data_IF_940967124489
#
_entry.id   IF_940967124489
#
_cell.length_a   1.000
_cell.length_b   1.000
_cell.length_c   1.000
_cell.angle_alpha   90.00
_cell.angle_beta   90.00
_cell.angle_gamma   90.00
#
_symmetry.space_group_name_H-M   'P 1'
#
loop_
_entity.id
_entity.type
_entity.pdbx_description
1 polymer ?
#
# COMPACT_ATOMS: atom_id res chain seq x y z
N UNK A 1 -30.06 0.05 4.79
CA UNK A 1 -29.37 -0.69 3.44
C UNK A 1 -29.12 0.59 2.28
N UNK A 2 -27.98 0.50 1.98
CA UNK A 2 -27.00 1.77 1.03
C UNK A 2 -26.52 0.94 0.34
N UNK A 3 -27.19 0.95 -0.88
CA UNK A 3 -26.91 0.42 -2.49
C UNK A 3 -25.45 0.74 -3.09
N UNK A 4 -24.59 -0.09 -3.64
CA UNK A 4 -23.88 -0.80 -4.62
C UNK A 4 -23.53 0.44 -5.77
N UNK A 5 -23.16 1.27 -5.17
CA UNK A 5 -22.33 2.70 -6.33
C UNK A 5 -20.51 2.44 -5.79
N UNK A 6 -20.19 1.74 -4.78
CA UNK A 6 -19.13 2.61 -4.44
C UNK A 6 -17.79 1.58 -4.95
N UNK A 7 -17.89 0.93 -6.07
CA UNK A 7 -17.12 0.14 -6.89
C UNK A 7 -16.21 0.60 -7.91
N UNK A 8 -16.87 1.85 -8.19
CA UNK A 8 -16.01 2.32 -9.51
C UNK A 8 -14.53 2.30 -9.81
N UNK A 9 -13.70 2.73 -8.41
CA UNK A 9 -12.58 2.96 -8.95
C UNK A 9 -11.29 1.62 -9.12
N UNK A 10 -11.97 0.42 -9.28
CA UNK A 10 -10.96 -0.54 -9.27
C UNK A 10 -11.79 -1.26 -10.36
N UNK A 11 -13.07 -1.36 -10.69
CA UNK A 11 -13.89 -2.45 -11.47
C UNK A 11 -13.99 -2.28 -12.81
N UNK A 12 -12.75 -1.48 -13.36
CA UNK A 12 -12.53 -1.83 -15.00
C UNK A 12 -10.96 -2.64 -15.41
N UNK A 13 -10.14 -3.29 -13.63
CA UNK A 13 -9.42 -4.15 -14.05
C UNK A 13 -9.57 -5.39 -13.33
N UNK A 14 -10.27 -5.71 -12.27
CA UNK A 14 -10.88 -6.93 -11.66
C UNK A 14 -11.74 -7.58 -11.58
N UNK A 15 -12.78 -7.35 -12.88
CA UNK A 15 -13.75 -7.50 -13.28
C UNK A 15 -13.80 -9.40 -14.21
N UNK A 16 -12.94 -9.04 -14.50
CA UNK A 16 -12.55 -10.49 -15.34
C UNK A 16 -12.20 -11.40 -14.80
N UNK A 17 -12.84 -12.37 -14.79
CA UNK A 17 -12.99 -13.96 -14.63
C UNK A 17 -12.41 -13.81 -13.20
N UNK A 18 -13.61 -14.47 -11.96
CA UNK A 18 -13.09 -16.05 -11.90
C UNK A 18 -12.92 -17.23 -12.34
N UNK A 19 -11.73 -17.07 -12.82
CA UNK A 19 -11.26 -18.78 -13.35
C UNK A 19 -12.08 -19.49 -12.57
N UNK A 20 -12.70 -20.36 -13.98
CA UNK A 20 -13.15 -21.68 -13.36
C UNK A 20 -11.86 -22.54 -12.70
N UNK A 21 -10.98 -22.62 -11.57
CA UNK A 21 -11.05 -24.06 -11.10
C UNK A 21 -10.73 -25.31 -12.00
N UNK A 22 -10.56 -25.30 -12.37
CA UNK A 22 -9.89 -26.93 -13.90
C UNK A 22 -8.53 -27.42 -13.50
N UNK A 23 -8.88 -28.26 -14.28
CA UNK A 23 -8.02 -29.61 -14.14
C UNK A 23 -6.40 -28.75 -15.03
N UNK A 24 -6.28 -27.50 -15.17
CA UNK A 24 -5.26 -27.20 -15.33
C UNK A 24 -4.39 -26.35 -14.46
N UNK A 25 -5.33 -26.05 -13.58
CA UNK A 25 -5.10 -25.16 -12.63
C UNK A 25 -3.94 -25.55 -11.99
N UNK A 26 -2.76 -24.52 -11.37
CA UNK A 26 -1.37 -24.95 -10.83
C UNK A 26 -1.50 -24.63 -9.18
N UNK A 27 -1.98 -25.37 -8.35
CA UNK A 27 -2.22 -24.84 -7.20
C UNK A 27 -1.04 -24.59 -6.30
N UNK A 28 -0.52 -23.06 -5.91
CA UNK A 28 0.29 -23.16 -4.78
C UNK A 28 -0.10 -22.86 -3.13
N UNK A 29 0.69 -23.46 -2.21
CA UNK A 29 0.37 -23.11 -0.97
C UNK A 29 0.75 -21.50 -0.90
N UNK A 30 -0.38 -20.66 -0.12
CA UNK A 30 0.61 -18.91 0.13
C UNK A 30 1.66 -19.60 1.01
N UNK A 31 2.85 -18.19 1.10
CA UNK A 31 3.64 -18.73 2.06
C UNK A 31 3.32 -17.94 3.46
N UNK A 32 3.93 -19.17 4.57
CA UNK A 32 3.15 -19.09 5.75
C UNK A 32 1.77 -19.56 6.04
N UNK A 33 1.52 -20.45 4.95
CA UNK A 33 0.46 -21.16 4.77
C UNK A 33 1.21 -22.88 5.66
N UNK A 34 0.64 -23.66 6.90
CA UNK A 34 1.03 -24.41 7.70
C UNK A 34 -0.04 -25.55 7.12
N UNK A 35 1.29 -26.54 6.66
CA UNK A 35 0.86 -28.10 6.76
C UNK A 35 0.89 -28.93 7.85
N UNK A 36 -0.32 -29.69 8.50
CA UNK A 36 0.43 -30.33 10.14
C UNK A 36 0.34 -31.72 10.23
N UNK A 37 1.05 -32.90 10.33
CA UNK A 37 0.75 -33.88 10.70
C UNK A 37 -0.19 -33.99 11.92
N UNK A 38 -1.72 -34.50 11.99
CA UNK A 38 -1.95 -35.00 13.28
C UNK A 38 -2.80 -36.01 13.86
N UNK A 39 -1.76 -37.18 13.58
CA UNK A 39 -2.34 -38.82 13.33
C UNK A 39 -2.48 -39.01 12.02
N UNK A 40 -3.61 -38.97 11.87
CA UNK A 40 -4.41 -39.40 10.53
C UNK A 40 -4.69 -38.35 9.74
N UNK A 41 -4.59 -37.33 10.56
CA UNK A 41 -5.47 -36.18 10.38
C UNK A 41 -4.23 -34.92 9.70
N UNK A 42 -4.91 -34.47 9.05
CA UNK A 42 -3.92 -33.14 8.34
C UNK A 42 -4.21 -31.75 8.66
N UNK A 43 -4.00 -30.87 8.71
CA UNK A 43 -4.34 -29.48 9.22
C UNK A 43 -3.51 -28.70 8.68
N UNK A 44 -4.26 -27.84 8.14
CA UNK A 44 -3.56 -26.74 6.70
C UNK A 44 -4.37 -25.17 7.68
N UNK A 45 -3.72 -24.60 7.58
CA UNK A 45 -4.30 -22.94 8.15
C UNK A 45 -2.61 -22.41 8.41
N UNK A 46 -3.05 -21.29 9.13
CA UNK A 46 -2.02 -20.57 9.77
C UNK A 46 -2.31 -20.84 11.66
N UNK A 47 -1.61 -19.77 12.31
CA UNK A 47 -2.07 -19.61 13.84
C UNK A 47 -3.24 -19.32 14.07
N UNK A 48 -4.04 -18.61 13.59
CA UNK A 48 -5.30 -17.77 14.26
C UNK A 48 -7.04 -18.62 13.30
N UNK A 49 -6.24 -19.32 12.48
CA UNK A 49 -7.43 -19.68 11.68
C UNK A 49 -6.82 -20.93 10.66
N UNK A 50 -7.45 -22.23 10.22
CA UNK A 50 -7.59 -23.10 9.79
C UNK A 50 -8.42 -24.12 9.61
N UNK A 51 -8.11 -25.37 8.71
CA UNK A 51 -8.78 -26.57 8.67
C UNK A 51 -8.61 -27.71 8.90
N UNK A 52 -9.06 -28.95 9.05
CA UNK A 52 -8.31 -30.25 9.97
C UNK A 52 -9.23 -31.35 8.71
N UNK A 53 -8.47 -31.57 7.72
CA UNK A 53 -8.76 -32.53 6.51
C UNK A 53 -8.57 -34.23 7.42
N UNK A 54 -9.46 -34.78 7.21
CA UNK A 54 -9.58 -36.38 7.34
C UNK A 54 -8.67 -37.11 6.36
N UNK A 55 -7.65 -37.68 6.77
CA UNK A 55 -6.88 -38.60 5.85
C UNK A 55 -5.45 -38.49 5.38
N UNK A 56 -4.49 -39.77 5.34
CA UNK A 56 -3.23 -38.85 4.92
C UNK A 56 -3.40 -39.08 3.07
N UNK A 57 -4.18 -39.41 2.52
CA UNK A 57 -3.84 -38.91 0.86
C UNK A 57 -4.15 -37.55 0.71
N UNK A 58 -5.05 -36.57 1.51
CA UNK A 58 -4.93 -34.78 1.30
C UNK A 58 -3.45 -34.51 2.02
N UNK A 59 -3.10 -35.16 2.53
CA UNK A 59 -1.39 -34.79 2.84
C UNK A 59 -0.24 -34.63 1.83
N UNK A 60 -0.53 -35.70 1.13
CA UNK A 60 0.18 -35.97 -0.18
C UNK A 60 -0.05 -34.89 -1.56
N UNK A 61 -1.64 -34.44 -1.64
CA UNK A 61 -2.09 -33.84 -2.34
C UNK A 61 -1.24 -32.57 -1.92
N UNK A 62 -1.28 -32.05 -0.92
CA UNK A 62 -0.70 -30.80 -0.15
C UNK A 62 0.26 -30.42 -0.84
N UNK A 63 1.36 -31.71 -0.75
CA UNK A 63 2.93 -31.45 -0.88
C UNK A 63 3.31 -31.14 -2.22
N UNK A 64 2.34 -31.56 -3.08
CA UNK A 64 2.19 -31.39 -4.70
C UNK A 64 2.21 -29.86 -5.17
N UNK A 65 1.51 -29.14 -4.36
CA UNK A 65 1.01 -27.75 -4.31
C UNK A 65 2.20 -26.45 -4.37
N UNK A 66 2.71 -26.77 -5.29
CA UNK A 66 4.20 -25.86 -5.39
C UNK A 66 4.44 -24.86 -6.92
N UNK A 67 3.02 -24.71 -7.17
CA UNK A 67 2.42 -24.34 -8.24
C UNK A 67 3.43 -24.33 -9.39
N UNK A 68 4.09 -25.83 -10.17
CA UNK A 68 4.51 -26.03 -10.89
C UNK A 68 3.83 -27.35 -11.77
N UNK A 69 2.91 -27.87 -11.21
CA UNK A 69 2.13 -29.02 -11.77
C UNK A 69 0.27 -28.43 -11.32
N UNK A 70 0.00 -29.37 -12.48
CA UNK A 70 -1.69 -28.85 -12.86
C UNK A 70 -2.22 -29.88 -11.99
N UNK A 71 -3.69 -29.46 -11.72
CA UNK A 71 -4.56 -30.59 -11.15
C UNK A 71 -4.30 -31.70 -11.59
N UNK A 72 -4.60 -32.13 -12.97
CA UNK A 72 -4.56 -33.60 -13.60
C UNK A 72 -3.28 -34.06 -13.63
N UNK A 73 -2.21 -33.09 -13.73
CA UNK A 73 -0.77 -33.89 -13.11
C UNK A 73 -0.95 -34.66 -11.97
N UNK A 74 -1.21 -33.63 -10.79
CA UNK A 74 -1.43 -34.37 -9.15
C UNK A 74 -1.81 -35.33 -9.31
N UNK A 75 -3.29 -35.23 -9.98
CA UNK A 75 -4.13 -36.64 -9.56
C UNK A 75 -3.75 -37.44 -10.48
N UNK A 76 -2.84 -37.77 -11.68
CA UNK A 76 -2.25 -39.05 -12.36
C UNK A 76 -0.92 -39.84 -11.50
N UNK A 77 -0.03 -38.52 -10.91
CA UNK A 77 1.21 -39.02 -10.05
C UNK A 77 0.34 -39.73 -9.24
N UNK A 78 -0.21 -39.40 -8.26
CA UNK A 78 -0.95 -39.36 -6.58
C UNK A 78 -1.80 -41.07 -6.92
N UNK A 79 -2.20 -41.31 -8.41
CA UNK A 79 -3.45 -42.06 -8.84
C UNK A 79 -4.41 -42.49 -7.91
N UNK A 80 -4.90 -40.76 -7.60
CA UNK A 80 -6.45 -40.29 -7.11
C UNK A 80 -7.28 -39.98 -8.05
N UNK A 81 -8.50 -39.66 -7.49
CA UNK A 81 -9.66 -38.73 -8.58
C UNK A 81 -9.50 -37.68 -8.89
N UNK A 82 -9.21 -36.98 -9.64
CA UNK A 82 -9.21 -35.60 -10.15
C UNK A 82 -10.30 -34.29 -9.06
N UNK A 83 -11.10 -35.28 -9.40
CA UNK A 83 -12.31 -34.61 -8.55
C UNK A 83 -12.29 -34.31 -6.60
N UNK A 84 -10.89 -35.24 -6.55
CA UNK A 84 -10.47 -35.17 -5.01
C UNK A 84 -9.57 -34.00 -4.51
N UNK A 85 -8.97 -33.61 -6.13
CA UNK A 85 -7.75 -32.74 -5.82
C UNK A 85 -8.43 -31.09 -6.58
N UNK A 86 -9.63 -30.85 -7.40
CA UNK A 86 -10.07 -29.97 -7.99
C UNK A 86 -11.05 -29.91 -6.75
N UNK A 87 -11.41 -30.24 -5.82
CA UNK A 87 -12.30 -29.71 -4.74
C UNK A 87 -11.49 -29.14 -3.77
N UNK A 88 -10.69 -29.90 -3.03
CA UNK A 88 -9.48 -29.19 -2.43
C UNK A 88 -9.11 -28.26 -3.14
N UNK A 89 -8.57 -27.82 -3.78
CA UNK A 89 -8.10 -26.47 -4.53
C UNK A 89 -8.79 -25.98 -4.02
N UNK A 90 -10.39 -25.85 -4.55
CA UNK A 90 -11.63 -24.81 -4.60
C UNK A 90 -12.01 -24.49 -3.49
N UNK A 91 -11.81 -25.57 -2.06
CA UNK A 91 -11.94 -25.38 -1.22
C UNK A 91 -11.00 -24.28 -0.25
N UNK A 92 -9.68 -24.54 -0.12
CA UNK A 92 -8.57 -23.87 -0.35
C UNK A 92 -8.59 -22.35 -1.09
N UNK A 93 -8.71 -22.62 -2.15
CA UNK A 93 -8.84 -20.76 -2.62
C UNK A 93 -10.14 -19.91 -1.67
N UNK A 94 -11.25 -21.05 -1.74
CA UNK A 94 -12.00 -20.09 -0.95
C UNK A 94 -11.81 -19.27 0.45
N UNK A 95 -10.53 -20.34 1.12
CA UNK A 95 -10.01 -20.11 2.54
C UNK A 95 -9.07 -19.17 1.90
N UNK A 96 -8.37 -18.78 1.02
CA UNK A 96 -7.57 -17.56 0.72
C UNK A 96 -6.40 -18.29 1.20
N UNK A 97 -5.97 -19.37 0.89
CA UNK A 97 -4.72 -20.23 1.36
C UNK A 97 -4.21 -20.20 0.17
N UNK A 98 -4.50 -20.86 -1.32
CA UNK A 98 -3.41 -21.00 -2.48
C UNK A 98 -3.82 -19.66 -3.10
N UNK A 99 -2.03 -19.90 -3.53
CA UNK A 99 -1.97 -18.48 -5.22
C UNK A 99 -2.50 -19.92 -6.73
N UNK A 100 -3.77 -19.32 -7.18
CA UNK A 100 -3.98 -20.30 -8.59
C UNK A 100 -3.04 -19.58 -9.65
N UNK A 101 -2.57 -18.27 -9.77
CA UNK A 101 -2.26 -17.65 -10.69
C UNK A 101 -0.56 -17.60 -11.00
N UNK A 102 -0.21 -17.35 -12.00
CA UNK A 102 1.13 -16.88 -12.37
C UNK A 102 1.57 -15.37 -12.50
N UNK A 103 1.88 -14.48 -11.77
CA UNK A 103 2.16 -13.59 -12.57
C UNK A 103 3.67 -13.11 -12.83
N UNK A 104 4.39 -12.28 -13.71
CA UNK A 104 5.39 -12.29 -13.93
C UNK A 104 5.90 -10.50 -13.18
N UNK A 105 6.91 -9.81 -13.02
CA UNK A 105 7.06 -8.51 -12.39
C UNK A 105 6.91 -8.17 -13.32
N UNK A 106 6.08 -7.52 -14.12
CA UNK A 106 6.25 -6.79 -15.51
C UNK A 106 6.73 -5.61 -15.11
N UNK A 107 8.19 -5.00 -15.63
CA UNK A 107 8.46 -3.85 -15.32
C UNK A 107 7.73 -2.90 -16.41
N UNK A 108 7.06 -1.66 -15.95
CA UNK A 108 6.79 -0.68 -16.87
C UNK A 108 7.48 -0.45 -18.00
N UNK A 109 6.75 -0.14 -19.24
CA UNK A 109 7.39 0.19 -20.53
C UNK A 109 7.97 1.44 -20.75
N UNK A 110 8.07 1.76 -19.60
CA UNK A 110 9.00 3.51 -19.00
C UNK A 110 10.72 2.74 -18.72
N UNK A 111 10.61 1.44 -18.25
CA UNK A 111 11.91 0.87 -18.22
C UNK A 111 12.20 -0.03 -19.53
N UNK A 112 11.83 0.20 -20.58
CA UNK A 112 12.37 -0.36 -21.36
C UNK A 112 13.09 0.30 -22.25
N UNK A 113 14.00 0.10 -22.86
CA UNK A 113 15.02 0.87 -23.37
C UNK A 113 14.27 1.13 -25.07
N UNK A 114 14.17 1.98 -25.84
CA UNK A 114 13.58 2.35 -26.93
C UNK A 114 13.80 1.02 -27.90
N UNK A 115 12.91 0.60 -28.43
CA UNK A 115 13.02 -0.49 -29.20
C UNK A 115 13.29 -2.69 -28.73
N UNK A 116 13.27 -2.23 -27.63
CA UNK A 116 13.01 -3.56 -26.98
C UNK A 116 11.43 -4.25 -27.29
N UNK A 117 12.25 -5.20 -27.97
CA UNK A 117 10.70 -6.15 -27.64
C UNK A 117 10.41 -6.88 -26.50
N UNK A 118 8.74 -6.87 -26.40
CA UNK A 118 8.56 -7.27 -25.10
C UNK A 118 9.18 -8.65 -24.66
N UNK A 119 9.36 -8.96 -23.00
CA UNK A 119 10.34 -9.94 -23.28
C UNK A 119 9.17 -11.03 -22.72
N UNK A 120 9.53 -12.17 -23.80
CA UNK A 120 9.18 -13.33 -23.66
C UNK A 120 10.11 -14.08 -22.89
N UNK A 121 9.91 -14.96 -22.07
CA UNK A 121 10.43 -15.64 -20.75
C UNK A 121 11.82 -16.54 -21.23
N UNK A 122 12.06 -16.65 -22.37
CA UNK A 122 13.19 -16.94 -22.83
C UNK A 122 14.17 -16.59 -23.50
N UNK A 123 14.53 -15.33 -23.52
CA UNK A 123 16.03 -14.53 -24.05
C UNK A 123 16.03 -13.37 -23.89
N UNK A 124 17.18 -13.19 -22.50
CA UNK A 124 17.83 -12.36 -21.85
C UNK A 124 18.93 -12.84 -21.70
N UNK A 125 19.95 -12.59 -22.66
CA UNK A 125 21.65 -12.45 -22.48
C UNK A 125 21.95 -10.71 -22.20
N UNK A 126 21.32 -10.35 -21.32
CA UNK A 126 22.10 -8.81 -20.94
C UNK A 126 22.52 -9.30 -19.17
N UNK A 127 23.63 -9.70 -18.81
CA UNK A 127 24.25 -9.70 -17.83
C UNK A 127 24.13 -9.02 -16.34
N UNK A 128 23.78 -7.57 -17.47
CA UNK A 128 23.49 -6.48 -16.91
C UNK A 128 21.71 -6.40 -15.84
N UNK A 129 21.10 -6.69 -17.02
CA UNK A 129 19.47 -6.69 -17.00
C UNK A 129 19.06 -8.06 -16.15
N UNK A 130 19.58 -8.72 -16.67
CA UNK A 130 19.23 -10.17 -15.41
C UNK A 130 20.20 -9.58 -13.72
N UNK A 131 20.87 -9.35 -13.56
CA UNK A 131 21.34 -8.84 -12.26
C UNK A 131 20.86 -8.18 -11.86
N UNK A 132 20.00 -6.84 -12.26
CA UNK A 132 19.04 -5.89 -11.94
C UNK A 132 17.73 -6.27 -11.44
N UNK A 133 17.22 -7.26 -12.51
CA UNK A 133 16.09 -8.31 -12.05
C UNK A 133 15.82 -9.00 -10.77
N UNK A 134 17.37 -9.85 -10.55
CA UNK A 134 17.44 -10.37 -9.07
C UNK A 134 17.17 -9.85 -8.07
N UNK A 135 17.85 -8.57 -8.29
CA UNK A 135 18.31 -7.49 -6.97
C UNK A 135 16.48 -6.94 -7.06
N UNK A 136 15.83 -6.80 -7.75
CA UNK A 136 14.46 -6.40 -7.65
C UNK A 136 13.81 -7.16 -6.68
N UNK A 137 14.02 -8.69 -7.44
CA UNK A 137 13.07 -9.75 -6.97
C UNK A 137 13.56 -9.98 -5.52
N UNK A 138 14.42 -10.03 -5.28
CA UNK A 138 15.19 -10.17 -3.94
C UNK A 138 15.02 -8.88 -2.96
N UNK A 139 14.80 -7.58 -3.06
CA UNK A 139 14.16 -6.29 -2.44
C UNK A 139 12.22 -6.51 -2.44
N UNK A 140 12.08 -7.28 -3.34
CA UNK A 140 10.66 -7.34 -3.33
C UNK A 140 10.21 -8.08 -2.42
N UNK A 141 10.64 -9.83 -2.00
CA UNK A 141 10.43 -10.36 -1.67
C UNK A 141 9.99 -10.43 0.06
N UNK A 142 10.05 -9.59 0.74
CA UNK A 142 9.53 -8.70 1.99
C UNK A 142 8.09 -8.28 1.86
N UNK A 143 8.08 -7.39 0.84
CA UNK A 143 6.71 -7.08 0.62
C UNK A 143 5.66 -8.00 0.46
N UNK A 144 5.89 -8.96 -0.80
CA UNK A 144 4.96 -10.09 -1.34
C UNK A 144 4.82 -10.74 0.02
N UNK A 145 5.31 -11.40 1.08
CA UNK A 145 5.33 -12.23 1.66
C UNK A 145 3.98 -11.83 2.85
N UNK A 146 3.57 -10.51 2.63
CA UNK A 146 2.15 -10.07 3.07
C UNK A 146 1.10 -9.72 2.35
N UNK A 147 1.44 -8.87 0.88
CA UNK A 147 0.60 -8.61 0.03
C UNK A 147 -0.45 -10.04 -0.58
N UNK A 148 0.56 -11.07 -0.52
CA UNK A 148 0.00 -12.16 -0.84
C UNK A 148 -1.40 -12.56 -0.39
N UNK A 149 -1.25 -12.16 1.05
CA UNK A 149 -2.82 -11.94 2.09
C UNK A 149 -3.71 -11.32 1.99
N UNK A 150 -3.66 -10.66 0.66
CA UNK A 150 -4.61 -9.62 0.40
C UNK A 150 -5.66 -9.97 -0.14
N UNK A 151 -7.22 -9.65 -0.11
CA UNK A 151 -8.27 -9.71 -0.43
C UNK A 151 -7.66 -10.65 -1.59
N UNK A 152 -8.73 -11.47 -2.51
CA UNK A 152 -8.84 -11.88 -3.83
C UNK A 152 -6.92 -11.88 -4.57
N UNK A 153 -6.06 -11.51 -3.85
CA UNK A 153 -4.68 -11.95 -4.25
C UNK A 153 -4.75 -13.42 -4.60
N UNK A 154 -4.49 -14.05 -6.01
CA UNK A 154 -3.92 -15.14 -5.96
C UNK A 154 -2.78 -15.89 -7.23
N UNK A 155 -1.69 -14.41 -7.14
CA UNK A 155 -0.51 -14.35 -7.50
C UNK A 155 0.70 -13.92 -6.85
N UNK A 156 0.66 -14.71 -5.84
CA UNK A 156 1.25 -14.37 -4.45
C UNK A 156 2.44 -12.24 -4.52
N UNK A 157 0.84 -11.61 -5.18
CA UNK A 157 0.57 -10.21 -4.95
C UNK A 157 1.77 -9.15 -5.84
N UNK A 158 2.04 -10.17 -6.77
CA UNK A 158 2.85 -9.56 -7.91
C UNK A 158 2.00 -8.90 -8.85
N UNK A 159 1.24 -8.91 -9.34
CA UNK A 159 0.40 -7.95 -9.71
C UNK A 159 0.23 -6.64 -9.57
N UNK A 160 -0.51 -7.09 -8.22
CA UNK A 160 -0.39 -5.65 -6.98
C UNK A 160 1.10 -4.75 -7.01
N UNK A 161 2.35 -5.83 -6.70
CA UNK A 161 3.44 -4.83 -6.63
C UNK A 161 3.78 -4.03 -8.12
N UNK A 162 3.21 -4.89 -9.20
CA UNK A 162 3.80 -4.37 -10.36
C UNK A 162 2.70 -2.92 -10.89
N UNK A 163 1.56 -2.91 -10.23
CA UNK A 163 0.87 -1.99 -10.35
C UNK A 163 1.46 -0.40 -9.74
N UNK A 164 1.98 -0.56 -8.62
CA UNK A 164 2.33 0.30 -7.43
C UNK A 164 3.72 1.29 -8.46
N UNK A 165 4.39 0.40 -9.35
CA UNK A 165 4.92 1.22 -10.53
C UNK A 165 4.84 2.67 -10.66
N UNK A 166 3.54 2.45 -11.41
CA UNK A 166 2.33 3.35 -12.38
C UNK A 166 1.90 4.66 -11.55
N UNK A 167 1.68 4.69 -10.24
CA UNK A 167 1.02 4.72 -9.41
C UNK A 167 1.97 6.34 -8.97
N UNK A 168 1.37 7.62 -9.06
CA UNK A 168 1.85 8.80 -8.62
C UNK A 168 1.27 9.11 -7.43
N UNK A 169 2.46 9.75 -6.48
CA UNK A 169 2.19 9.97 -5.09
C UNK A 169 2.89 11.21 -4.75
N UNK A 170 2.38 12.03 -4.58
CA UNK A 170 2.50 13.60 -4.23
C UNK A 170 2.67 13.84 -2.77
N UNK A 171 3.62 13.80 -1.74
CA UNK A 171 3.99 14.28 -0.32
C UNK A 171 4.26 15.86 -0.28
N UNK A 172 3.06 16.74 0.26
CA UNK A 172 3.25 17.96 0.53
C UNK A 172 4.05 18.09 1.94
N UNK A 173 4.77 18.81 2.26
CA UNK A 173 5.47 19.41 3.43
C UNK A 173 7.19 18.61 4.19
N UNK A 174 7.90 18.99 4.66
CA UNK A 174 9.26 19.47 4.30
C UNK A 174 9.56 18.40 6.42
N UNK A 175 8.72 18.15 6.79
CA UNK A 175 8.78 17.29 8.19
C UNK A 175 9.51 15.98 8.29
N UNK A 176 10.13 15.55 9.61
CA UNK A 176 10.57 14.32 9.77
C UNK A 176 9.75 13.14 9.00
N UNK A 177 8.26 13.42 9.60
CA UNK A 177 7.28 12.27 8.83
C UNK A 177 7.15 12.30 7.56
N UNK A 178 7.41 13.27 6.63
CA UNK A 178 7.34 13.35 5.44
C UNK A 178 8.80 12.73 4.72
N UNK A 179 9.62 13.01 5.32
CA UNK A 179 10.55 12.92 4.89
C UNK A 179 11.02 11.03 5.25
N UNK A 180 10.55 10.58 6.02
CA UNK A 180 10.24 9.13 6.44
C UNK A 180 9.14 8.43 5.78
N UNK A 181 8.18 9.22 5.31
CA UNK A 181 7.19 8.46 4.56
C UNK A 181 7.74 8.63 2.75
N UNK A 182 8.13 9.17 2.23
CA UNK A 182 8.93 8.96 1.27
C UNK A 182 9.78 8.00 0.58
N UNK A 183 10.56 7.85 1.73
CA UNK A 183 11.45 6.79 1.72
C UNK A 183 10.85 5.23 1.81
N UNK A 184 9.77 5.33 2.89
CA UNK A 184 8.95 3.77 2.89
C UNK A 184 8.05 3.96 1.87
N UNK A 185 7.20 4.69 0.87
CA UNK A 185 6.66 4.89 -0.12
C UNK A 185 7.20 4.02 -1.39
N UNK A 186 8.60 4.63 -1.68
CA UNK A 186 9.73 4.64 -2.94
C UNK A 186 10.33 3.13 -2.30
N UNK A 187 9.97 2.49 -1.06
CA UNK A 187 11.00 1.40 -0.67
C UNK A 187 9.80 0.26 -0.94
N UNK A 188 8.61 0.71 -0.73
CA UNK A 188 7.42 -0.27 -1.02
C UNK A 188 6.74 -0.20 -2.12
N UNK A 189 7.73 0.55 -3.31
CA UNK A 189 7.22 0.08 -4.98
C UNK A 189 6.72 1.55 -5.63
N UNK A 190 6.36 2.36 -4.87
CA UNK A 190 6.00 3.35 -5.73
C UNK A 190 7.00 4.63 -5.76
N UNK A 191 7.44 3.80 -6.95
CA UNK A 191 8.75 5.05 -7.62
C UNK A 191 8.39 6.17 -8.10
N UNK A 192 7.23 6.62 -8.26
CA UNK A 192 6.47 8.15 -8.93
C UNK A 192 6.19 8.41 -7.53
N UNK A 193 6.92 8.11 -6.45
CA UNK A 193 6.62 9.13 -5.18
C UNK A 193 7.60 10.31 -5.56
N UNK A 194 7.04 11.63 -4.92
CA UNK A 194 7.54 13.05 -5.19
C UNK A 194 7.04 13.44 -3.76
N UNK A 195 8.43 14.37 -3.21
CA UNK A 195 8.21 15.10 -2.23
C UNK A 195 8.59 16.21 -2.36
N UNK A 196 7.50 17.33 -2.25
CA UNK A 196 7.29 18.91 -2.46
C UNK A 196 7.49 19.38 -1.15
N UNK A 197 8.57 20.40 -1.09
CA UNK A 197 8.51 21.30 -0.10
C UNK A 197 8.11 22.79 -0.52
N UNK A 198 7.21 23.30 1.11
CA UNK A 198 7.07 24.60 1.01
C UNK A 198 7.78 25.69 0.88
N UNK A 199 9.35 24.91 1.62
CA UNK A 199 10.43 25.65 1.29
C UNK A 199 11.95 24.90 0.30
N UNK A 200 11.59 25.38 -0.81
CA UNK A 200 12.95 24.70 -1.75
C UNK A 200 13.85 25.39 -1.42
N UNK A 201 14.61 26.31 -0.85
CA UNK A 201 16.00 26.40 -0.06
C UNK A 201 16.05 25.74 1.17
N UNK A 202 15.19 25.05 1.65
CA UNK A 202 15.55 24.41 3.44
C UNK A 202 17.01 23.55 2.90
N UNK A 203 17.53 23.99 3.92
CA UNK A 203 18.98 23.20 4.82
C UNK A 203 18.48 21.72 5.08
N UNK A 204 19.13 21.02 5.04
CA UNK A 204 19.19 19.75 5.96
C UNK A 204 19.44 20.29 7.61
N UNK A 205 19.02 20.29 8.75
CA UNK A 205 19.66 20.23 10.03
C UNK A 205 19.67 19.16 11.16
N UNK A 206 20.38 19.47 11.84
CA UNK A 206 20.40 18.26 13.14
C UNK A 206 18.91 17.64 13.24
N UNK A 207 17.76 18.48 13.71
CA UNK A 207 16.97 18.02 13.99
C UNK A 207 15.80 17.00 12.61
N UNK A 208 16.27 16.93 11.47
CA UNK A 208 15.99 16.11 10.27
C UNK A 208 16.40 15.13 10.28
N UNK A 209 17.48 14.52 11.06
CA UNK A 209 18.11 13.12 11.47
C UNK A 209 17.16 12.63 12.26
N UNK A 210 16.59 11.49 11.58
CA UNK A 210 15.13 10.83 12.03
C UNK A 210 15.38 9.12 12.30
N UNK A 211 16.69 8.56 12.03
CA UNK A 211 16.73 7.07 11.84
C UNK A 211 16.51 6.50 10.49
N UNK A 212 16.12 7.80 9.67
CA UNK A 212 16.01 7.40 8.23
C UNK A 212 17.42 7.23 7.40
N UNK A 213 16.67 7.84 5.93
CA UNK A 213 18.04 8.03 4.45
C UNK A 213 19.01 8.58 5.54
N UNK A 214 18.43 9.75 5.91
CA UNK A 214 19.56 11.09 5.98
C UNK A 214 20.50 10.56 6.63
N UNK A 215 21.71 11.69 7.04
CA UNK A 215 23.07 11.13 7.48
C UNK A 215 23.25 13.04 8.09
N UNK A 216 24.40 12.22 8.89
CA UNK A 216 25.31 13.28 9.62
C UNK A 216 26.32 14.37 8.78
N UNK A 217 26.40 13.73 7.68
CA UNK A 217 26.92 14.29 6.08
C UNK A 217 26.04 15.02 5.54
N UNK A 218 25.03 14.73 5.71
CA UNK A 218 23.84 15.60 4.64
C UNK A 218 23.69 17.24 5.54
N UNK A 219 24.17 17.51 6.84
CA UNK A 219 23.48 18.67 7.26
C UNK A 219 24.40 20.16 6.90
N UNK A 220 23.71 20.75 6.26
CA UNK A 220 24.16 21.52 5.53
C UNK A 220 23.99 21.80 4.03
N UNK A 221 23.43 20.87 3.64
CA UNK A 221 23.18 20.58 2.66
C UNK A 221 21.82 20.40 2.15
N UNK A 222 21.14 21.27 1.01
CA UNK A 222 19.87 21.32 0.44
C UNK A 222 19.19 19.95 0.38
N UNK A 223 17.87 19.87 1.14
CA UNK A 223 16.88 18.80 1.56
C UNK A 223 16.48 18.49 -0.21
N UNK A 224 16.35 19.05 -0.78
CA UNK A 224 15.56 19.19 -2.10
C UNK A 224 16.47 18.12 -2.96
N UNK A 225 18.02 18.76 -3.16
CA UNK A 225 18.78 17.93 -4.15
C UNK A 225 19.33 16.76 -3.39
N UNK A 226 19.37 16.47 -1.69
CA UNK A 226 19.49 15.29 -1.22
C UNK A 226 18.47 14.19 -1.41
N UNK A 227 17.09 14.79 -1.49
CA UNK A 227 16.21 13.61 -1.96
C UNK A 227 16.26 13.48 -3.11
N UNK A 228 16.13 13.92 -3.91
CA UNK A 228 15.94 14.01 -5.36
C UNK A 228 17.80 12.57 -5.58
N UNK A 229 19.18 13.03 -4.79
CA UNK A 229 19.81 12.14 -5.25
C UNK A 229 19.59 10.87 -4.61
N UNK A 230 19.22 10.79 -3.43
CA UNK A 230 18.87 9.26 -3.02
C UNK A 230 17.79 8.41 -3.45
N UNK A 231 16.66 9.47 -4.26
CA UNK A 231 15.69 8.47 -4.78
C UNK A 231 16.13 7.31 -5.59
N UNK A 232 17.72 7.05 -6.48
CA UNK A 232 17.62 6.00 -7.47
C UNK A 232 17.84 4.64 -6.31
N UNK A 233 18.65 4.91 -5.26
CA UNK A 233 18.67 4.40 -4.23
C UNK A 233 17.35 3.55 -3.12
N UNK A 234 16.69 4.33 -2.99
CA UNK A 234 15.66 4.12 -2.11
C UNK A 234 14.58 3.56 -3.33
N UNK A 235 14.21 3.28 -4.59
CA UNK A 235 13.27 2.86 -4.86
C UNK A 235 13.48 1.72 -5.24
N UNK A 236 12.29 1.03 -5.26
CA UNK A 236 12.41 -0.45 -5.07
C UNK A 236 12.42 -1.00 -6.69
N UNK A 237 11.43 0.12 -7.30
CA UNK A 237 12.02 -0.40 -9.17
C UNK A 237 13.03 0.87 -9.45
N UNK A 238 13.27 0.52 -10.92
CA UNK A 238 14.16 1.80 -11.58
C UNK A 238 13.83 2.50 -11.76
N UNK A 239 14.26 3.68 -11.62
CA UNK A 239 13.29 5.45 -12.30
C UNK A 239 13.43 5.32 -13.78
N UNK A 240 12.41 6.08 -14.37
CA UNK A 240 12.44 6.66 -15.50
C UNK A 240 11.76 7.42 -15.79
N UNK A 241 12.11 8.60 -16.79
CA UNK A 241 11.99 9.94 -16.53
C UNK A 241 10.64 10.09 -17.70
N UNK A 242 9.72 9.08 -17.82
CA UNK A 242 8.78 9.16 -18.85
C UNK A 242 7.67 9.41 -18.22
N UNK A 243 6.50 10.11 -18.52
CA UNK A 243 5.57 10.92 -17.82
C UNK A 243 4.75 9.94 -17.66
N UNK A 244 4.00 9.67 -16.61
CA UNK A 244 2.93 8.56 -15.99
C UNK A 244 2.01 8.39 -17.04
N UNK A 245 1.52 7.64 -17.46
CA UNK A 245 0.52 7.11 -18.02
C UNK A 245 -1.14 7.27 -17.56
N UNK A 246 -0.77 6.96 -15.78
CA UNK A 246 -2.24 7.18 -14.61
C UNK A 246 -2.28 8.33 -15.04
N UNK A 247 -3.20 9.27 -14.92
CA UNK A 247 -3.70 10.23 -14.67
C UNK A 247 -4.00 10.84 -13.07
N UNK A 248 -4.11 9.61 -12.39
CA UNK A 248 -5.19 10.13 -11.09
C UNK A 248 -3.84 9.90 -9.78
N UNK A 249 -3.19 10.64 -9.35
CA UNK A 249 -2.33 11.06 -8.56
C UNK A 249 -3.29 11.19 -7.50
N UNK A 250 -2.45 10.63 -6.41
CA UNK A 250 -2.77 10.47 -4.75
C UNK A 250 -1.68 11.65 -4.04
N UNK A 251 -2.73 12.82 -3.44
CA UNK A 251 -1.51 13.82 -2.98
C UNK A 251 -1.95 13.46 -1.12
N UNK A 252 -0.96 13.86 -0.58
CA UNK A 252 -0.58 13.35 0.90
C UNK A 252 -0.30 15.05 2.00
N UNK A 253 -0.85 15.49 2.61
CA UNK A 253 -0.08 17.08 3.40
C UNK A 253 0.22 16.60 4.72
N UNK A 254 1.36 16.72 4.77
CA UNK A 254 2.30 16.83 6.26
C UNK A 254 2.27 17.83 6.80
N UNK A 255 1.03 18.37 7.68
CA UNK A 255 1.15 19.97 8.19
C UNK A 255 -0.38 20.08 7.20
N UNK A 256 -0.58 21.49 7.57
CA UNK A 256 -2.09 21.86 7.44
C UNK A 256 -1.67 22.40 5.29
N UNK A 257 -2.66 21.84 4.93
CA UNK A 257 -2.34 22.08 3.22
C UNK A 257 -3.00 23.84 3.36
N UNK A 258 -2.35 24.56 2.04
CA UNK A 258 -3.02 26.09 1.64
C UNK A 258 -4.30 25.73 1.13
N UNK A 259 -5.33 26.70 0.95
CA UNK A 259 -6.76 26.71 1.12
C UNK A 259 -6.60 26.62 -0.72
N UNK A 260 -5.39 27.00 -1.21
CA UNK A 260 -6.04 26.69 -2.73
C UNK A 260 -5.63 25.20 -3.37
N UNK A 261 -4.29 24.57 -2.52
CA UNK A 261 -3.86 23.16 -2.67
C UNK A 261 -5.71 22.21 -2.70
N UNK A 262 -5.88 22.92 -0.98
CA UNK A 262 -7.41 22.06 -1.05
C UNK A 262 -8.47 22.21 -1.77
N UNK A 263 -8.25 23.24 -2.54
CA UNK A 263 -9.35 23.66 -3.70
C UNK A 263 -9.33 22.63 -4.63
N UNK A 264 -7.73 22.87 -5.22
CA UNK A 264 -7.43 22.10 -6.59
C UNK A 264 -7.69 20.97 -6.63
N UNK A 265 -6.89 19.85 -5.12
CA UNK A 265 -8.03 18.50 -5.10
C UNK A 265 -8.94 18.03 -4.91
N UNK A 266 -9.88 18.88 -4.76
CA UNK A 266 -11.50 19.03 -4.40
C UNK A 266 -12.06 19.09 -6.02
N UNK A 267 -11.37 20.01 -6.52
CA UNK A 267 -12.01 20.43 -7.92
C UNK A 267 -11.29 19.40 -9.45
N UNK A 268 -10.08 18.47 -8.99
CA UNK A 268 -9.81 17.76 -9.86
C UNK A 268 -9.89 16.93 -9.72
N UNK A 269 -10.43 16.10 -8.24
CA UNK A 269 -11.16 15.05 -8.31
C UNK A 269 -9.72 14.22 -7.38
N UNK A 270 -8.28 15.18 -7.17
CA UNK A 270 -7.38 14.25 -6.78
C UNK A 270 -7.73 13.37 -4.86
N UNK A 271 -7.51 12.28 -5.14
CA UNK A 271 -7.48 11.48 -3.37
C UNK A 271 -6.91 12.11 -3.06
N UNK A 272 -6.90 12.12 -1.39
CA UNK A 272 -6.06 12.88 -0.71
C UNK A 272 -5.91 12.65 0.82
N UNK A 273 -4.79 12.42 1.51
CA UNK A 273 -4.43 11.83 2.64
C UNK A 273 -3.95 13.28 3.74
N UNK A 274 -4.50 13.70 5.10
CA UNK A 274 -3.81 14.50 5.68
C UNK A 274 -3.28 13.50 6.94
N UNK A 275 -1.97 14.64 7.54
CA UNK A 275 -1.09 14.05 8.36
C UNK A 275 -1.43 15.46 9.00
N UNK A 276 -1.80 15.47 10.38
CA UNK A 276 -1.79 16.96 11.22
C UNK A 276 -0.22 17.19 11.58
N UNK A 277 0.01 18.96 12.12
CA UNK A 277 1.11 18.80 13.25
C UNK A 277 0.90 18.33 14.07
N UNK A 278 1.89 17.83 14.98
CA UNK A 278 1.82 17.58 16.45
C UNK A 278 1.03 18.76 17.14
N UNK A 279 0.13 18.29 18.10
CA UNK A 279 -0.61 18.67 18.97
C UNK A 279 -0.64 18.39 20.56
N UNK A 280 0.09 19.09 21.23
CA UNK A 280 0.40 18.71 22.57
C UNK A 280 1.05 17.46 22.41
N UNK A 281 0.86 16.11 23.00
CA UNK A 281 0.72 14.82 23.42
C UNK A 281 0.18 13.92 22.22
N UNK A 282 -0.25 14.45 20.98
CA UNK A 282 -1.12 13.53 20.04
C UNK A 282 -0.51 13.77 18.81
N UNK A 283 -0.92 12.97 17.43
CA UNK A 283 -0.55 13.65 15.92
C UNK A 283 -2.21 12.77 15.35
N UNK A 284 -2.68 13.05 14.40
CA UNK A 284 -3.62 13.25 13.87
C UNK A 284 -3.43 12.48 12.17
N UNK A 285 -3.71 10.92 11.94
CA UNK A 285 -3.65 11.12 10.42
C UNK A 285 -5.09 10.45 9.84
N UNK A 286 -5.20 11.46 8.65
CA UNK A 286 -6.49 11.22 8.09
C UNK A 286 -7.15 12.52 8.06
N UNK A 287 -8.72 12.81 7.55
CA UNK A 287 -9.00 11.76 6.50
C UNK A 287 -8.49 11.35 5.50
N UNK A 288 -8.93 9.75 4.90
CA UNK A 288 -8.51 10.28 3.29
C UNK A 288 -9.39 10.32 2.46
N UNK A 289 -9.58 11.30 1.89
CA UNK A 289 -10.92 11.86 1.21
C UNK A 289 -10.81 11.65 -0.60
N UNK A 290 -11.70 11.35 -0.72
CA UNK A 290 -12.47 10.89 -2.22
C UNK A 290 -13.27 11.74 -2.43
N UNK A 291 -12.80 12.80 -3.43
CA UNK A 291 -13.53 14.05 -3.32
C UNK A 291 -15.42 13.24 -4.32
N UNK A 292 -16.08 14.15 -3.55
CA UNK A 292 -17.32 13.44 -3.67
C UNK A 292 -17.77 12.43 -3.03
N UNK A 293 -17.08 11.84 -2.41
CA UNK A 293 -17.58 10.23 -1.95
C UNK A 293 -17.01 10.05 -0.44
N UNK A 294 -16.45 10.79 0.01
CA UNK A 294 -15.75 10.76 1.51
C UNK A 294 -16.18 12.44 2.25
N UNK A 295 -16.41 12.26 3.33
CA UNK A 295 -16.44 13.29 4.30
C UNK A 295 -15.21 13.97 4.09
N UNK A 296 -15.11 15.08 3.64
CA UNK A 296 -13.88 16.38 2.83
C UNK A 296 -13.14 16.70 4.31
N UNK A 297 -12.21 17.19 4.36
CA UNK A 297 -11.38 18.03 5.76
C UNK A 297 -12.38 18.65 6.08
N UNK A 298 -13.18 19.77 5.44
CA UNK A 298 -13.87 20.56 5.71
C UNK A 298 -15.22 20.45 6.85
N UNK A 299 -15.92 18.88 6.16
CA UNK A 299 -16.92 18.40 7.18
C UNK A 299 -16.19 17.67 8.36
N UNK A 300 -14.84 17.81 8.54
CA UNK A 300 -14.56 17.29 9.59
C UNK A 300 -14.03 18.28 10.65
N UNK A 301 -13.60 19.18 9.63
CA UNK A 301 -13.84 20.95 10.49
C UNK A 301 -14.76 21.67 11.28
N UNK A 302 -15.65 21.58 10.37
CA UNK A 302 -17.15 22.12 10.85
C UNK A 302 -17.98 21.13 11.72
N UNK A 303 -17.50 20.12 11.96
CA UNK A 303 -17.86 19.19 12.82
C UNK A 303 -17.74 18.95 14.05
N UNK A 304 -16.22 19.08 13.91
CA UNK A 304 -15.67 19.78 15.54
C UNK A 304 -15.95 21.36 15.99
N UNK A 305 -16.07 21.80 14.91
CA UNK A 305 -16.33 23.32 15.47
C UNK A 305 -17.91 23.36 16.26
N UNK A 306 -19.05 22.21 15.68
CA UNK A 306 -20.56 22.35 16.19
C UNK A 306 -20.10 21.69 17.98
N UNK A 307 -19.27 20.88 17.78
CA UNK A 307 -18.57 19.84 19.36
C UNK A 307 -17.96 21.25 20.02
N UNK A 308 -16.92 21.73 19.66
CA UNK A 308 -15.86 22.16 20.42
C UNK A 308 -16.23 23.82 20.04
N UNK A 309 -16.26 24.67 21.46
CA UNK A 309 -16.23 25.75 21.53
C UNK A 309 -15.37 27.22 20.94
N UNK A 310 -14.98 27.89 20.22
CA UNK A 310 -13.67 28.23 19.72
C UNK A 310 -12.73 27.23 19.03
N UNK A 311 -13.60 26.34 18.26
CA UNK A 311 -12.48 25.22 17.33
C UNK A 311 -11.64 26.55 16.33
N UNK A 312 -12.87 26.85 15.64
CA UNK A 312 -11.84 27.61 14.64
C UNK A 312 -11.09 28.43 15.19
N UNK A 313 -10.57 29.56 15.95
CA UNK A 313 -10.01 30.30 16.24
C UNK A 313 -8.82 29.67 17.17
N UNK A 314 -9.02 29.00 17.74
CA UNK A 314 -7.57 27.54 18.31
C UNK A 314 -7.24 26.94 16.85
N UNK A 315 -7.52 26.32 15.74
CA UNK A 315 -7.06 26.45 14.31
C UNK A 315 -6.16 27.39 13.95
N UNK A 316 -6.56 28.83 13.62
CA UNK A 316 -6.21 29.66 13.54
C UNK A 316 -4.77 30.20 14.36
N UNK A 317 -4.80 30.00 15.55
CA UNK A 317 -3.68 30.35 16.54
C UNK A 317 -2.46 29.02 16.53
N UNK A 318 -2.76 27.64 15.80
CA UNK A 318 -2.04 26.59 15.84
C UNK A 318 -1.36 26.84 14.66
N UNK A 319 -2.09 27.63 13.35
CA UNK A 319 -1.18 28.02 12.13
C UNK A 319 -0.06 29.18 12.58
N UNK A 320 -0.19 30.16 13.64
CA UNK A 320 1.09 30.97 13.83
C UNK A 320 1.85 30.12 15.00
N UNK A 321 1.28 29.29 15.47
CA UNK A 321 2.23 28.61 17.04
C UNK A 321 3.63 28.60 16.27
N UNK A 322 4.98 28.36 17.30
CA UNK A 322 5.42 27.67 16.76
C UNK A 322 5.36 26.41 16.56
N UNK A 323 5.67 25.59 15.64
CA UNK A 323 5.52 24.18 15.02
C UNK A 323 6.62 23.31 16.11
N UNK A 324 5.60 22.35 16.88
CA UNK A 324 6.47 21.29 17.13
C UNK A 324 7.12 20.23 17.03
N UNK A 325 8.54 19.83 17.20
CA UNK A 325 9.69 18.89 16.47
C UNK A 325 8.58 17.30 17.34
N UNK A 326 8.54 16.89 16.39
CA UNK A 326 8.31 15.35 16.54
C UNK A 326 9.37 14.49 16.71
N UNK A 327 8.92 13.75 17.63
CA UNK A 327 10.12 12.57 18.17
C UNK A 327 10.05 11.63 17.23
N UNK A 328 11.46 10.71 17.15
CA UNK A 328 11.75 10.10 16.19
C UNK A 328 10.78 8.75 16.18
N UNK A 329 10.45 8.29 17.44
CA UNK A 329 9.58 6.97 17.68
C UNK A 329 8.45 7.46 16.97
N UNK A 330 7.83 8.75 17.32
CA UNK A 330 6.66 9.08 16.87
C UNK A 330 6.30 9.32 15.46
N UNK A 331 7.42 9.78 14.74
CA UNK A 331 7.46 10.37 13.09
C UNK A 331 7.19 8.78 12.66
N UNK A 332 8.01 8.08 12.81
CA UNK A 332 8.34 6.45 12.33
C UNK A 332 7.03 6.21 12.82
N UNK A 333 6.29 6.23 13.50
CA UNK A 333 4.90 5.25 13.81
C UNK A 333 4.20 5.74 12.80
N UNK A 334 3.94 7.02 13.38
CA UNK A 334 3.02 8.20 11.95
C UNK A 334 3.48 7.89 10.21
N UNK A 335 4.78 7.63 10.17
CA UNK A 335 4.90 7.59 8.65
C UNK A 335 4.98 6.13 8.31
N UNK A 336 5.02 5.10 9.15
CA UNK A 336 4.58 3.97 8.78
C UNK A 336 3.23 3.22 8.67
N UNK A 337 2.30 4.05 9.57
CA UNK A 337 0.91 4.01 9.58
C UNK A 337 0.15 4.13 8.48
N UNK A 338 1.06 5.86 8.12
CA UNK A 338 0.70 6.55 6.84
C UNK A 338 0.27 5.53 5.43
N UNK A 339 2.17 5.03 5.61
CA UNK A 339 2.13 4.23 4.24
C UNK A 339 1.41 3.13 4.27
N UNK A 340 0.72 2.37 5.65
CA UNK A 340 0.55 1.26 5.69
C UNK A 340 -1.03 1.06 5.08
N UNK A 341 -2.07 2.02 5.66
CA UNK A 341 -3.23 2.63 5.07
C UNK A 341 -3.14 3.33 2.99
N UNK A 342 -1.93 4.24 2.83
CA UNK A 342 -2.11 4.31 1.81
C UNK A 342 -2.10 3.50 0.55
N UNK A 343 -0.80 2.51 0.97
CA UNK A 343 -0.68 1.23 0.26
C UNK A 343 -1.88 0.36 -0.34
N UNK A 344 -2.47 0.19 1.27
CA UNK A 344 -3.82 -0.84 1.41
C UNK A 344 -5.20 -0.10 0.07
N UNK A 345 -5.05 1.22 0.35
CA UNK A 345 -6.02 2.20 -0.44
C UNK A 345 -6.06 2.05 -2.06
N UNK A 346 -4.30 2.08 -2.16
CA UNK A 346 -3.57 1.76 -3.56
C UNK A 346 -4.33 0.14 -4.26
N UNK A 347 -4.18 -0.89 -2.64
CA UNK A 347 -3.80 -2.13 -3.53
C UNK A 347 -5.36 -2.59 -3.96
N UNK A 348 -6.11 -1.84 -3.10
CA UNK A 348 -7.61 -2.76 -2.55
C UNK A 348 -8.92 -1.88 -2.94
N UNK A 349 -8.10 -0.29 -3.17
CA UNK A 349 -9.42 0.90 -3.23
C UNK A 349 -10.01 0.77 -2.24
N UNK A 350 -10.16 0.51 -0.53
CA UNK A 350 -10.51 0.69 0.87
C UNK A 350 -9.35 1.63 1.80
N UNK A 351 -9.43 1.79 2.84
CA UNK A 351 -8.86 2.39 3.90
C UNK A 351 -9.41 2.53 4.97
N UNK A 352 -8.77 2.57 6.43
CA UNK A 352 -10.04 2.65 7.26
C UNK A 352 -9.94 4.24 7.72
N UNK A 353 -9.20 4.87 6.79
CA UNK A 353 -9.18 6.35 7.49
C UNK A 353 -10.05 7.11 5.92
N UNK A 354 -10.87 6.18 5.24
CA UNK A 354 -11.88 6.84 4.29
C UNK A 354 -12.95 7.39 5.37
N UNK A 355 -13.12 9.02 4.87
CA UNK A 355 -13.61 9.68 5.56
C UNK A 355 -13.87 9.74 7.50
N UNK A 356 -12.12 9.38 7.83
CA UNK A 356 -11.94 8.92 9.32
C UNK A 356 -10.75 9.29 9.66
N UNK A 357 -10.78 9.64 10.98
CA UNK A 357 -8.89 9.70 11.08
C UNK A 357 -9.02 8.96 12.68
N UNK A 358 -7.37 8.80 12.43
CA UNK A 358 -6.83 8.13 14.02
C UNK A 358 -5.46 9.15 14.38
N UNK A 359 -5.83 9.60 15.55
CA UNK A 359 -5.66 10.32 16.63
C UNK A 359 -4.71 9.54 17.55
N UNK A 360 -3.72 9.25 17.51
CA UNK A 360 -2.28 8.86 18.03
C UNK A 360 -2.02 9.51 19.40
N UNK A 361 -2.01 9.46 20.68
CA UNK A 361 -1.29 9.71 21.74
C UNK A 361 -0.27 9.13 22.15
N UNK A 362 1.12 9.94 22.21
CA UNK A 362 2.66 8.91 22.55
C UNK A 362 2.97 9.33 23.88
N UNK A 363 1.97 9.82 25.01
CA UNK A 363 1.78 9.58 25.65
C UNK A 363 1.10 8.30 26.76
N UNK A 364 0.55 7.71 25.95
CA UNK A 364 0.28 6.36 25.78
C UNK A 364 -0.07 5.76 24.40
N UNK A 365 0.98 4.93 24.28
CA UNK A 365 0.83 3.93 22.53
C UNK A 365 -0.09 3.29 22.48
N UNK A 366 -0.86 2.78 23.24
CA UNK A 366 -2.19 2.29 23.59
C UNK A 366 -3.77 3.22 23.45
N UNK A 367 -3.25 4.55 24.02
CA UNK A 367 -4.63 5.44 23.98
C UNK A 367 -4.36 6.34 22.79
N UNK A 368 -5.02 5.43 21.68
CA UNK A 368 -5.26 5.74 19.79
C UNK A 368 -6.49 5.59 20.05
N UNK A 369 -7.11 6.79 19.22
CA UNK A 369 -8.72 7.63 18.94
C UNK A 369 -8.67 6.59 17.54
N UNK A 370 -10.02 6.68 17.32
CA UNK A 370 -10.38 6.16 15.81
C UNK A 370 -11.72 7.29 16.01
N UNK A 371 -11.78 7.28 14.73
CA UNK A 371 -13.08 8.88 14.39
C UNK A 371 -13.70 8.66 13.08
N UNK A 372 -15.04 8.03 13.01
CA UNK A 372 -15.05 8.41 11.89
C UNK A 372 -16.35 9.33 11.59
N UNK A 373 -16.60 10.33 10.51
CA UNK A 373 -17.42 11.79 10.16
C UNK A 373 -18.00 11.50 9.11
N UNK A 374 -19.35 12.23 9.12
CA UNK A 374 -20.23 12.27 7.93
C UNK A 374 -20.34 13.24 7.62
N UNK A 375 -21.13 13.60 6.05
CA UNK A 375 -20.94 14.62 5.43
C UNK A 375 -21.56 15.78 6.39
N UNK A 376 -20.87 17.13 6.65
CA UNK A 376 -21.83 18.03 7.22
C UNK A 376 -22.44 18.80 6.36
N UNK A 377 -24.16 19.04 6.81
CA UNK A 377 -25.06 19.41 5.91
C UNK A 377 -24.31 21.07 5.48
N UNK A 378 -23.46 21.55 6.12
CA UNK A 378 -23.36 23.08 5.93
C UNK A 378 -21.94 23.09 5.12
N UNK A 379 -21.35 21.88 4.29
CA UNK A 379 -19.79 21.60 3.63
C UNK A 379 -20.28 22.04 2.68
N UNK A 380 -21.19 21.60 1.66
CA UNK A 380 -21.66 21.89 0.12
C UNK A 380 -20.45 20.55 -0.90
N UNK A 381 -19.95 20.11 0.43
CA UNK A 381 -18.88 18.89 -0.99
C UNK A 381 -19.27 17.63 -1.47
N UNK A 382 -20.31 17.50 -1.69
CA UNK A 382 -21.40 16.36 -1.57
C UNK A 382 -22.36 16.91 -3.36
N UNK A 383 -21.90 16.67 -4.12
CA UNK A 383 -22.47 16.96 -5.69
C UNK A 383 -22.50 15.91 -6.55
#
# INVERSE_FOLDING_TARGET
MPTHEHTQWRTLALMETRLALDAETKPQLKTGTLVIARGENTYVGRSDYGIEYEGAQVRSILACFSGTRTCSEIAHELACDLDNVTSLVAELDALHFLDTQKSAIVLSDRYRAPGADPISDSGLCDDNLDATFQQIKSRIRPELSLTTWGPEVRDGGVSLMSARQDQPVLIYGNSRIAILLYGILLSSGLSQTTLISDEPSRLIGDIDLCGGFLRLSDIGSSQNERITNIRPELSLFPLNCAGSKNPREIAISVGPPTPELLQMWMSECIPHLFIEDPECASITIGPLVIPGTTPCWRCTALTQDDEHIAWTEVQWQRRIAPRHETPVSVAHHVAGLAALELLHFIDTGNSDLLGSTFRINYLSAIDAKYRTFLHHPACGCRW
#
